data_IF_114393777405
#
_entry.id   IF_114393777405
#
_cell.length_a   1.000
_cell.length_b   1.000
_cell.length_c   1.000
_cell.angle_alpha   90.00
_cell.angle_beta   90.00
_cell.angle_gamma   90.00
#
_symmetry.space_group_name_H-M   'P 1'
#
loop_
_entity.id
_entity.type
_entity.pdbx_description
1 polymer ?
#
# COMPACT_ATOMS: atom_id res chain seq x y z
N UNK A 1 -14.79 25.24 -15.12
CA UNK A 1 -13.07 25.65 -14.40
C UNK A 1 -12.41 25.55 -15.49
N UNK A 2 -11.79 27.05 -15.81
CA UNK A 2 -10.70 26.98 -16.52
C UNK A 2 -9.56 27.90 -15.83
N UNK A 3 -8.30 27.10 -15.28
CA UNK A 3 -7.50 27.77 -14.39
C UNK A 3 -6.30 27.18 -15.13
N UNK A 4 -5.31 28.69 -15.34
CA UNK A 4 -4.02 27.98 -16.56
C UNK A 4 -2.84 28.51 -15.93
N UNK A 5 -2.47 27.70 -15.56
CA UNK A 5 -0.83 28.15 -14.34
C UNK A 5 0.23 27.63 -15.21
N UNK A 6 1.18 28.71 -15.01
CA UNK A 6 2.69 28.28 -15.58
C UNK A 6 3.62 27.69 -14.45
N UNK A 7 4.39 26.98 -14.94
CA UNK A 7 5.52 26.06 -13.87
C UNK A 7 6.72 26.28 -15.03
N UNK A 8 8.30 26.23 -14.12
CA UNK A 8 9.12 26.35 -14.81
C UNK A 8 9.60 24.25 -14.83
N UNK A 9 10.81 24.25 -15.56
CA UNK A 9 11.63 22.97 -15.28
C UNK A 9 11.71 22.56 -13.70
N UNK A 10 12.45 23.70 -12.88
CA UNK A 10 12.90 23.12 -11.30
C UNK A 10 11.88 23.84 -10.47
N UNK A 11 10.22 23.14 -11.32
CA UNK A 11 9.18 23.19 -10.50
C UNK A 11 8.16 22.10 -10.40
N UNK A 12 8.66 21.17 -11.47
CA UNK A 12 8.56 19.72 -11.33
C UNK A 12 7.48 18.96 -10.15
N UNK A 13 7.82 19.27 -9.26
CA UNK A 13 7.51 19.32 -7.91
C UNK A 13 5.65 19.66 -7.47
N UNK A 14 5.89 20.61 -8.33
CA UNK A 14 4.48 21.63 -7.82
C UNK A 14 3.91 21.21 -8.93
N UNK A 15 4.01 20.06 -10.31
CA UNK A 15 3.08 19.69 -11.40
C UNK A 15 2.58 18.40 -10.71
N UNK A 16 3.36 17.98 -10.20
CA UNK A 16 3.28 16.35 -9.02
C UNK A 16 2.34 16.69 -7.91
N UNK A 17 2.43 17.98 -7.38
CA UNK A 17 1.61 18.22 -6.23
C UNK A 17 0.03 18.77 -6.53
N UNK A 18 0.22 19.10 -7.80
CA UNK A 18 -1.29 19.25 -8.33
C UNK A 18 -1.71 18.03 -9.13
N UNK A 19 -1.13 16.96 -9.60
CA UNK A 19 -1.82 16.01 -10.09
C UNK A 19 -2.04 14.81 -9.01
N UNK A 20 -1.57 14.92 -7.90
CA UNK A 20 -1.54 14.01 -6.52
C UNK A 20 -3.16 14.64 -5.90
N UNK A 21 -3.12 15.73 -6.01
CA UNK A 21 -4.35 16.62 -5.55
C UNK A 21 -5.66 16.51 -6.76
N UNK A 22 -5.21 16.49 -7.68
CA UNK A 22 -6.26 15.82 -8.79
C UNK A 22 -6.72 14.52 -8.47
N UNK A 23 -5.87 13.93 -8.66
CA UNK A 23 -5.75 12.11 -8.27
C UNK A 23 -6.55 11.94 -7.03
N UNK A 24 -6.43 12.62 -6.08
CA UNK A 24 -7.08 12.23 -4.14
C UNK A 24 -8.69 12.87 -4.67
N UNK A 25 -9.13 13.60 -6.22
CA UNK A 25 -10.72 13.93 -5.77
C UNK A 25 -11.34 13.31 -7.02
N UNK A 26 -10.79 12.14 -7.75
CA UNK A 26 -10.70 10.83 -8.10
C UNK A 26 -10.80 11.10 -9.90
N UNK A 27 -9.98 12.58 -10.02
CA UNK A 27 -10.00 12.42 -11.33
C UNK A 27 -8.35 12.01 -12.26
N UNK A 28 -8.67 10.91 -13.17
CA UNK A 28 -7.55 10.13 -13.57
C UNK A 28 -6.68 11.38 -14.75
N UNK A 29 -5.03 11.01 -14.58
CA UNK A 29 -4.16 12.04 -14.94
C UNK A 29 -3.55 10.70 -15.92
N UNK A 30 -3.96 9.90 -15.96
CA UNK A 30 -3.23 8.90 -17.21
C UNK A 30 -3.27 8.99 -18.66
N UNK A 31 -4.03 10.16 -18.92
CA UNK A 31 -3.63 10.90 -20.27
C UNK A 31 -3.47 12.33 -20.24
N UNK A 32 -2.16 13.21 -19.49
CA UNK A 32 -1.98 14.16 -19.88
C UNK A 32 -2.02 14.37 -21.69
N UNK A 33 -2.61 15.04 -22.35
CA UNK A 33 -2.79 15.64 -23.22
C UNK A 33 -1.61 16.96 -23.28
N UNK A 34 -0.38 17.03 -23.23
CA UNK A 34 1.11 18.03 -23.41
C UNK A 34 0.50 19.06 -24.88
N UNK A 35 -0.33 20.00 -24.74
CA UNK A 35 -0.26 20.71 -26.06
C UNK A 35 0.85 21.99 -25.21
N UNK A 36 2.17 21.69 -25.78
CA UNK A 36 2.80 23.08 -25.92
C UNK A 36 1.96 24.19 -26.83
N UNK A 37 1.44 25.31 -26.15
CA UNK A 37 1.53 26.40 -27.02
C UNK A 37 2.32 27.07 -27.86
N UNK A 38 1.29 27.61 -28.52
CA UNK A 38 2.08 28.32 -29.74
C UNK A 38 3.32 29.13 -29.57
N UNK A 39 3.34 29.44 -27.91
CA UNK A 39 4.33 30.49 -27.63
C UNK A 39 5.46 29.92 -27.02
N UNK A 40 5.37 28.34 -26.81
CA UNK A 40 6.42 27.60 -26.43
C UNK A 40 6.51 27.17 -24.94
N UNK A 41 5.95 28.52 -24.19
CA UNK A 41 5.88 28.38 -23.01
C UNK A 41 5.23 27.89 -21.30
N UNK A 42 4.06 27.24 -22.55
CA UNK A 42 2.78 26.75 -21.62
C UNK A 42 2.72 25.32 -22.06
N UNK A 43 2.78 24.22 -20.71
CA UNK A 43 1.94 22.73 -20.90
C UNK A 43 0.70 23.32 -20.32
N UNK A 44 -0.52 22.52 -21.77
CA UNK A 44 -1.52 22.43 -21.25
C UNK A 44 -2.07 20.65 -20.59
N UNK A 45 -2.47 20.60 -19.40
CA UNK A 45 -3.00 19.69 -18.95
C UNK A 45 -4.38 19.04 -19.06
N UNK A 46 -4.66 18.03 -19.26
CA UNK A 46 -6.36 17.94 -19.32
C UNK A 46 -6.33 16.11 -18.58
N UNK A 47 -7.47 16.57 -17.82
CA UNK A 47 -7.24 15.30 -17.26
C UNK A 47 -8.52 14.54 -17.53
N UNK A 48 -8.45 13.36 -17.86
CA UNK A 48 -9.36 12.73 -18.15
C UNK A 48 -10.50 11.31 -17.35
N UNK A 49 -11.39 11.48 -17.27
CA UNK A 49 -12.50 10.49 -16.92
C UNK A 49 -11.98 9.00 -17.48
N UNK A 50 -11.56 7.85 -16.73
CA UNK A 50 -11.81 6.76 -17.25
C UNK A 50 -12.33 5.79 -16.04
N UNK A 51 -13.02 4.53 -16.66
CA UNK A 51 -13.47 3.72 -15.69
C UNK A 51 -12.82 3.18 -14.13
N UNK A 52 -13.83 2.79 -12.93
CA UNK A 52 -13.17 2.54 -11.85
C UNK A 52 -12.22 1.26 -12.33
N UNK A 53 -11.36 1.33 -11.42
CA UNK A 53 -10.28 0.05 -11.52
C UNK A 53 -9.53 0.20 -12.37
N UNK A 54 -9.44 0.66 -13.55
CA UNK A 54 -8.64 0.94 -14.71
C UNK A 54 -7.05 1.00 -14.39
N UNK A 55 -6.44 1.91 -13.68
CA UNK A 55 -5.31 1.86 -13.27
C UNK A 55 -4.78 0.71 -12.75
N UNK A 56 -5.58 -0.12 -11.48
CA UNK A 56 -5.80 -1.34 -11.08
C UNK A 56 -5.26 -2.22 -12.26
N UNK A 57 -5.85 -2.12 -13.29
CA UNK A 57 -5.81 -3.37 -13.92
C UNK A 57 -5.09 -3.36 -14.94
N UNK A 58 -4.64 -1.72 -15.21
CA UNK A 58 -3.27 -1.51 -15.52
C UNK A 58 -1.62 -1.79 -15.57
N UNK A 59 -1.82 -1.60 -14.38
CA UNK A 59 -0.62 -1.35 -13.82
C UNK A 59 -0.54 -3.34 -13.24
N UNK A 60 -1.69 -3.75 -12.88
CA UNK A 60 -1.60 -5.35 -13.13
C UNK A 60 -1.33 -6.09 -14.15
N UNK A 61 -1.49 -5.55 -15.27
CA UNK A 61 -0.99 -6.09 -16.38
C UNK A 61 0.53 -5.90 -16.92
N UNK A 62 0.49 -5.01 -16.10
CA UNK A 62 2.25 -4.45 -16.82
C UNK A 62 3.17 -4.94 -15.63
N UNK A 63 3.49 -5.39 -14.44
CA UNK A 63 3.71 -5.35 -13.59
C UNK A 63 3.79 -6.71 -13.00
N UNK A 64 2.12 -7.28 -12.72
CA UNK A 64 1.74 -8.36 -11.90
C UNK A 64 1.45 -7.80 -10.69
N UNK A 65 1.44 -6.60 -10.12
CA UNK A 65 1.01 -5.92 -8.63
C UNK A 65 -0.19 -5.69 -8.63
N UNK A 66 -0.84 -6.41 -7.85
CA UNK A 66 -2.29 -6.21 -7.17
C UNK A 66 -2.43 -5.28 -6.04
N UNK A 67 -2.40 -4.04 -6.46
CA UNK A 67 -3.03 -2.99 -5.45
C UNK A 67 -4.22 -1.91 -5.30
N UNK A 68 -4.43 -1.38 -4.99
CA UNK A 68 -5.77 0.13 -4.66
C UNK A 68 -5.90 0.55 -5.47
N UNK A 69 -6.87 1.08 -6.24
CA UNK A 69 -6.69 2.18 -7.55
C UNK A 69 -5.94 2.88 -7.19
N UNK A 70 -6.08 3.89 -5.93
CA UNK A 70 -5.09 4.81 -6.00
C UNK A 70 -3.45 4.88 -5.59
N UNK A 71 -3.38 3.75 -4.90
CA UNK A 71 -1.79 3.37 -5.30
C UNK A 71 -1.01 3.06 -6.82
N UNK A 72 -1.96 2.21 -7.38
CA UNK A 72 -2.20 2.01 -8.63
C UNK A 72 -1.67 3.14 -9.47
N UNK A 73 -2.90 4.56 -9.38
CA UNK A 73 -1.74 5.32 -10.15
C UNK A 73 -0.78 6.00 -9.36
N UNK A 74 -0.27 5.90 -8.15
CA UNK A 74 0.71 6.33 -8.06
C UNK A 74 2.05 5.62 -8.46
N UNK A 75 2.03 4.55 -8.58
CA UNK A 75 3.11 3.80 -8.87
C UNK A 75 3.38 3.87 -10.52
N UNK A 76 1.99 3.92 -11.34
CA UNK A 76 2.12 4.25 -12.64
C UNK A 76 2.66 5.66 -13.09
N UNK A 77 2.24 6.77 -12.09
CA UNK A 77 3.19 7.61 -12.24
C UNK A 77 4.72 7.81 -12.03
N UNK A 78 4.88 7.24 -11.57
CA UNK A 78 6.43 7.02 -11.06
C UNK A 78 7.53 5.96 -11.92
N UNK A 79 6.23 5.05 -12.88
CA UNK A 79 6.64 4.65 -14.45
C UNK A 79 6.92 5.50 -15.39
N UNK A 80 5.70 6.40 -15.16
CA UNK A 80 5.84 7.27 -16.39
C UNK A 80 6.86 8.32 -16.15
N UNK A 81 7.08 8.71 -15.44
CA UNK A 81 8.28 9.58 -14.89
C UNK A 81 9.94 8.64 -15.14
N UNK A 82 9.70 7.67 -14.93
CA UNK A 82 11.03 6.72 -14.95
C UNK A 82 11.49 6.90 -16.58
N UNK A 83 10.10 6.35 -17.35
CA UNK A 83 10.21 6.37 -18.85
C UNK A 83 10.58 8.26 -19.30
N UNK A 84 10.25 9.13 -18.72
CA UNK A 84 10.37 10.58 -19.37
C UNK A 84 12.15 10.67 -19.10
N UNK A 85 12.37 10.34 -18.48
CA UNK A 85 13.62 10.71 -17.12
C UNK A 85 14.84 9.56 -18.11
N UNK A 86 14.40 8.79 -18.66
CA UNK A 86 15.05 7.38 -19.65
C UNK A 86 15.06 7.70 -21.07
N UNK A 87 14.46 8.86 -21.32
CA UNK A 87 14.30 9.33 -23.19
C UNK A 87 13.14 8.16 -23.75
N UNK A 88 12.34 7.44 -23.17
CA UNK A 88 11.87 6.10 -23.67
C UNK A 88 10.13 6.45 -24.01
N UNK A 89 9.86 7.64 -25.06
CA UNK A 89 8.41 7.79 -24.85
C UNK A 89 8.02 6.95 -25.94
N UNK A 90 9.28 6.84 -26.88
CA UNK A 90 9.00 5.79 -28.00
C UNK A 90 8.69 4.24 -27.97
N UNK A 91 8.85 3.89 -26.76
CA UNK A 91 9.22 2.52 -26.78
C UNK A 91 7.80 1.84 -25.96
N UNK A 92 7.34 0.51 -26.12
CA UNK A 92 6.57 -0.19 -25.27
C UNK A 92 6.70 -0.23 -24.77
N UNK A 93 5.63 0.19 -23.50
CA UNK A 93 5.08 0.40 -21.72
C UNK A 93 5.39 -0.76 -21.20
N UNK A 94 5.50 -2.19 -21.94
CA UNK A 94 5.33 -3.37 -21.23
C UNK A 94 6.92 -3.71 -21.06
N UNK A 95 7.56 -3.09 -21.79
CA UNK A 95 9.11 -3.23 -21.68
C UNK A 95 9.82 -2.20 -20.63
N UNK A 96 9.15 -0.96 -20.75
CA UNK A 96 9.40 0.38 -19.95
C UNK A 96 9.25 -0.25 -17.95
N UNK A 97 7.87 -1.42 -18.03
CA UNK A 97 7.46 -1.58 -17.27
C UNK A 97 8.14 -2.42 -16.39
N UNK A 98 8.66 -3.43 -16.97
CA UNK A 98 9.77 -4.34 -16.48
C UNK A 98 11.22 -4.08 -16.43
N UNK A 99 11.77 -2.92 -16.97
CA UNK A 99 12.96 -2.28 -16.69
C UNK A 99 13.12 -1.88 -14.88
N UNK A 100 11.72 -0.40 -15.20
CA UNK A 100 11.10 0.43 -14.14
C UNK A 100 11.01 -0.81 -12.71
N UNK A 101 10.66 -2.05 -13.01
CA UNK A 101 10.49 -2.65 -11.86
C UNK A 101 12.15 -3.45 -11.51
N UNK A 102 12.75 -3.78 -12.32
CA UNK A 102 14.54 -4.25 -11.90
C UNK A 102 14.89 -2.80 -11.21
N UNK A 103 14.71 -1.56 -11.81
CA UNK A 103 15.77 -0.81 -11.73
C UNK A 103 15.62 -0.01 -10.69
N UNK A 104 13.83 0.25 -10.08
CA UNK A 104 13.43 0.90 -9.32
C UNK A 104 12.33 0.43 -8.13
N UNK A 105 12.08 -0.13 -8.82
CA UNK A 105 10.92 -1.00 -7.86
C UNK A 105 11.71 -2.15 -6.73
N UNK A 106 12.00 -3.47 -7.60
CA UNK A 106 12.69 -4.44 -6.62
C UNK A 106 14.07 -3.71 -5.74
N UNK A 107 14.86 -2.87 -6.19
CA UNK A 107 15.91 -2.14 -5.04
C UNK A 107 15.52 -1.96 -4.18
N UNK A 108 14.12 -1.06 -4.23
CA UNK A 108 13.71 -0.40 -3.25
C UNK A 108 12.73 -0.90 -2.02
N UNK A 109 12.40 -2.04 -2.58
CA UNK A 109 11.10 -3.02 -1.53
C UNK A 109 12.47 -3.88 -0.90
N UNK A 110 14.00 -4.07 -1.77
CA UNK A 110 14.99 -4.64 -1.16
C UNK A 110 15.37 -4.37 0.22
N UNK A 111 15.21 -2.60 0.45
CA UNK A 111 15.74 -2.05 1.27
C UNK A 111 15.28 -2.69 2.34
N UNK A 112 13.71 -2.93 2.50
CA UNK A 112 12.90 -3.52 3.68
C UNK A 112 14.08 -4.18 4.80
N UNK A 113 13.73 -3.85 6.00
CA UNK A 113 14.55 -4.52 6.84
C UNK A 113 13.73 -6.04 6.89
N UNK A 114 14.47 -6.71 7.56
CA UNK A 114 14.50 -8.13 7.73
C UNK A 114 12.91 -8.61 8.58
N UNK A 115 13.27 -7.72 9.81
CA UNK A 115 11.87 -7.72 10.88
C UNK A 115 10.99 -6.86 10.43
N UNK A 116 10.85 -5.93 9.60
CA UNK A 116 9.35 -5.31 8.97
C UNK A 116 8.53 -6.53 7.75
N UNK A 117 9.64 -7.40 6.96
CA UNK A 117 8.77 -7.94 6.12
C UNK A 117 7.79 -8.86 5.94
N UNK A 118 7.22 -8.64 7.19
CA UNK A 118 6.40 -9.91 7.28
C UNK A 118 5.09 -8.76 8.00
N UNK A 119 5.75 -7.53 8.24
CA UNK A 119 4.60 -6.32 8.61
C UNK A 119 3.91 -5.28 7.72
N UNK A 120 4.85 -5.44 6.30
CA UNK A 120 4.52 -4.46 5.60
C UNK A 120 4.91 -5.17 3.60
N UNK A 121 3.41 -4.95 3.40
CA UNK A 121 3.95 -5.60 1.72
C UNK A 121 4.67 -4.60 0.99
N UNK A 122 5.76 -5.21 -0.04
CA UNK A 122 6.28 -4.77 -0.80
C UNK A 122 5.71 -3.29 -1.47
N UNK A 123 4.60 -3.75 -1.99
CA UNK A 123 3.74 -2.21 -2.74
C UNK A 123 3.45 -1.29 -1.95
N UNK A 124 2.68 -1.45 -0.90
CA UNK A 124 2.57 -1.15 0.12
C UNK A 124 3.81 -0.27 0.84
N UNK A 125 4.42 -0.41 1.17
CA UNK A 125 5.64 -0.03 1.29
C UNK A 125 6.42 0.80 0.14
N UNK A 126 7.06 0.12 -1.01
CA UNK A 126 7.25 1.26 -2.20
C UNK A 126 5.68 2.59 -2.30
N UNK A 127 5.01 2.35 -2.34
CA UNK A 127 4.08 3.78 -2.01
C UNK A 127 3.63 4.63 -0.89
N UNK A 128 4.62 4.11 0.47
CA UNK A 128 4.58 4.81 1.48
C UNK A 128 5.72 5.53 0.94
N UNK A 129 6.77 5.01 0.22
CA UNK A 129 7.97 5.84 0.26
C UNK A 129 7.75 6.56 -0.53
N UNK A 130 6.93 6.67 -1.71
CA UNK A 130 6.41 7.96 -2.81
C UNK A 130 6.04 8.64 -1.98
N UNK A 131 5.12 8.67 -1.03
CA UNK A 131 4.49 9.93 -0.15
C UNK A 131 5.01 10.31 0.43
N UNK A 132 6.31 10.01 1.38
CA UNK A 132 7.57 10.16 2.00
C UNK A 132 8.40 10.78 1.18
N UNK A 133 8.64 10.95 -0.09
CA UNK A 133 9.56 11.41 -0.87
C UNK A 133 8.75 12.71 -1.11
N UNK A 134 7.61 12.98 -1.26
CA UNK A 134 6.53 14.06 -2.17
C UNK A 134 6.58 15.25 -0.57
N UNK A 135 5.94 14.37 0.73
CA UNK A 135 6.60 15.46 1.85
C UNK A 135 8.33 15.96 2.18
N UNK A 136 9.00 15.63 1.79
CA UNK A 136 10.55 15.43 1.88
C UNK A 136 10.61 16.84 0.93
N UNK A 137 10.50 16.70 -0.07
CA UNK A 137 10.59 17.47 -1.53
C UNK A 137 9.81 18.88 -1.15
N UNK A 138 8.27 18.76 -0.68
CA UNK A 138 8.07 19.91 -0.02
C UNK A 138 8.20 20.54 1.10
N UNK A 139 8.87 19.84 1.93
CA UNK A 139 9.37 20.37 2.70
C UNK A 139 11.14 21.03 2.52
N UNK A 140 11.89 20.89 1.84
CA UNK A 140 12.93 21.17 1.36
C UNK A 140 12.65 22.43 0.08
N UNK A 141 11.89 21.81 -0.84
CA UNK A 141 11.55 23.17 -1.62
C UNK A 141 12.54 22.96 -2.84
N UNK A 142 12.47 21.16 -2.89
CA UNK A 142 13.43 20.86 -4.24
C UNK A 142 13.00 19.42 -4.46
N UNK A 143 13.22 18.87 -5.27
CA UNK A 143 13.12 16.93 -5.57
C UNK A 143 14.24 16.46 -4.57
N UNK A 144 13.82 15.09 -4.17
CA UNK A 144 14.78 14.40 -3.19
C UNK A 144 14.76 13.30 -3.92
N UNK A 145 16.48 13.05 -3.92
CA UNK A 145 16.48 11.65 -4.44
C UNK A 145 15.71 10.50 -3.99
N UNK A 146 14.99 9.20 -4.72
CA UNK A 146 14.36 8.38 -4.45
C UNK A 146 15.47 7.55 -2.77
N UNK A 147 16.74 6.88 -3.00
CA UNK A 147 17.58 6.79 -1.67
C UNK A 147 18.16 7.33 -0.76
N UNK A 148 17.26 8.94 -0.52
CA UNK A 148 17.78 9.52 0.35
C UNK A 148 15.85 9.79 1.15
N UNK A 149 15.12 9.48 0.40
CA UNK A 149 13.57 9.24 0.65
C UNK A 149 13.56 7.99 1.40
N UNK A 150 13.67 6.91 1.04
CA UNK A 150 13.67 5.46 1.33
C UNK A 150 14.55 5.18 2.84
N UNK A 151 15.42 5.57 2.97
CA UNK A 151 16.35 5.98 4.06
C UNK A 151 15.75 6.52 5.24
N UNK A 152 15.27 8.23 4.56
CA UNK A 152 14.21 8.37 5.77
C UNK A 152 13.33 8.23 6.38
N UNK A 153 12.33 7.31 5.29
CA UNK A 153 11.69 6.25 5.79
C UNK A 153 11.55 5.47 6.46
N UNK A 154 12.47 4.81 6.08
CA UNK A 154 12.93 3.68 7.47
C UNK A 154 13.72 3.87 8.42
N UNK A 155 13.77 5.28 8.94
CA UNK A 155 14.37 5.63 10.02
C UNK A 155 12.89 6.46 11.05
N UNK A 156 12.36 7.37 9.91
CA UNK A 156 11.45 8.16 10.98
C UNK A 156 10.23 7.24 10.76
N UNK A 157 9.64 6.24 9.47
CA UNK A 157 8.15 5.91 9.41
C UNK A 157 7.95 4.58 9.43
N UNK A 158 8.47 3.83 9.04
CA UNK A 158 8.45 2.60 9.58
C UNK A 158 8.51 1.60 10.64
N UNK A 159 9.07 2.57 11.73
CA UNK A 159 8.59 1.85 13.53
C UNK A 159 7.98 1.92 14.09
N UNK A 160 7.36 2.78 13.25
CA UNK A 160 5.45 2.63 13.72
C UNK A 160 4.56 1.60 13.61
N UNK A 161 5.41 0.62 13.01
CA UNK A 161 4.49 -1.05 12.13
C UNK A 161 4.87 -1.60 13.78
N UNK A 162 6.43 -1.72 14.18
CA UNK A 162 6.46 -2.76 15.62
C UNK A 162 5.90 -2.08 17.20
N UNK A 163 5.66 -0.54 16.95
CA UNK A 163 4.76 0.15 17.68
C UNK A 163 3.31 -0.67 17.71
N UNK A 164 2.65 -0.87 16.61
CA UNK A 164 1.27 -1.21 16.63
C UNK A 164 1.37 -2.71 16.93
N UNK A 165 1.99 -3.48 16.61
CA UNK A 165 2.57 -4.65 16.67
C UNK A 165 2.58 -5.02 18.02
N UNK A 166 3.18 -4.37 18.76
CA UNK A 166 3.81 -4.55 19.96
C UNK A 166 2.20 -4.09 20.73
N UNK A 167 1.57 -3.32 20.73
CA UNK A 167 0.55 -2.69 21.62
C UNK A 167 -0.56 -4.05 21.09
N UNK A 168 -0.92 -4.82 19.78
CA UNK A 168 -1.67 -5.57 19.76
C UNK A 168 -1.37 -6.75 20.53
N UNK A 169 -0.16 -6.81 20.57
CA UNK A 169 -0.10 -8.03 21.34
C UNK A 169 -0.04 -8.32 23.22
N UNK A 170 0.49 -7.26 23.48
CA UNK A 170 0.25 -6.39 25.21
C UNK A 170 -1.54 -6.47 25.24
N UNK A 171 -1.99 -6.49 24.34
CA UNK A 171 -3.88 -6.27 24.36
C UNK A 171 -4.20 -7.78 24.73
N UNK A 172 -3.68 -8.64 23.65
CA UNK A 172 -3.93 -10.20 23.53
C UNK A 172 -3.31 -10.68 24.52
N UNK A 173 -1.62 -10.28 24.97
CA UNK A 173 -1.75 -10.96 26.69
C UNK A 173 -2.39 -10.51 27.62
N UNK A 174 -2.62 -9.49 27.68
CA UNK A 174 -3.89 -9.23 28.55
C UNK A 174 -5.76 -9.55 28.24
N UNK A 175 -5.92 -9.96 27.33
CA UNK A 175 -7.20 -11.01 26.74
C UNK A 175 -6.84 -12.20 27.49
N UNK A 176 -5.78 -13.15 27.17
CA UNK A 176 -5.28 -14.50 27.72
C UNK A 176 -5.47 -14.60 29.22
N UNK A 177 -4.34 -13.43 29.63
CA UNK A 177 -4.53 -13.17 31.36
C UNK A 177 -5.83 -13.67 32.18
N UNK A 178 -6.79 -12.99 31.38
CA UNK A 178 -8.60 -13.48 31.58
C UNK A 178 -8.98 -14.51 31.70
N UNK A 179 -8.30 -15.63 31.30
CA UNK A 179 -9.12 -16.68 31.26
C UNK A 179 -8.87 -17.54 32.47
N UNK A 180 -9.73 -17.45 33.57
CA UNK A 180 -9.30 -18.75 34.81
C UNK A 180 -9.36 -19.83 34.05
N UNK A 181 -8.63 -20.42 34.08
CA UNK A 181 -9.38 -22.21 33.93
C UNK A 181 -9.97 -22.70 35.47
N UNK A 182 -11.98 -22.48 34.66
CA UNK A 182 -12.83 -22.95 35.37
C UNK A 182 -12.44 -24.59 35.36
N UNK A 183 -11.61 -25.19 35.29
CA UNK A 183 -11.35 -26.34 36.10
C UNK A 183 -11.28 -27.09 37.15
N UNK A 184 -11.68 -26.27 38.19
CA UNK A 184 -12.03 -26.44 39.78
C UNK A 184 -13.22 -26.55 39.55
N UNK A 185 -14.43 -26.26 38.59
CA UNK A 185 -15.85 -26.23 39.03
C UNK A 185 -16.49 -27.82 39.04
N UNK A 186 -15.68 -28.26 38.36
CA UNK A 186 -16.35 -29.82 38.90
C UNK A 186 -15.76 -30.90 39.67
N UNK A 187 -15.67 -30.23 41.30
CA UNK A 187 -15.67 -30.85 42.07
C UNK A 187 -17.23 -31.49 42.52
N UNK A 188 -17.33 -32.75 41.91
CA UNK A 188 -18.51 -33.65 42.20
C UNK A 188 -18.81 -33.80 43.17
N UNK A 189 -20.34 -33.29 43.79
CA UNK A 189 -20.79 -33.13 45.38
C UNK A 189 -22.32 -34.14 45.00
N UNK A 190 -22.38 -35.00 44.47
CA UNK A 190 -23.48 -36.07 44.07
C UNK A 190 -23.30 -37.48 44.13
N UNK A 191 -22.55 -38.25 44.58
CA UNK A 191 -22.66 -39.13 44.72
C UNK A 191 -23.76 -40.10 44.66
N UNK A 192 -24.37 -40.07 43.48
CA UNK A 192 -26.21 -40.12 44.14
C UNK A 192 -26.45 -41.78 43.63
N UNK A 193 -25.29 -42.57 44.58
CA UNK A 193 -26.10 -43.95 44.78
C UNK A 193 -26.97 -44.92 43.92
N UNK A 194 -26.16 -44.51 42.20
CA UNK A 194 -27.03 -45.02 41.36
C UNK A 194 -26.77 -47.30 41.15
N UNK A 195 -27.56 -48.17 41.74
CA UNK A 195 -27.82 -49.50 42.05
C UNK A 195 -28.30 -49.85 40.61
N UNK A 196 -27.66 -50.43 39.44
CA UNK A 196 -28.21 -50.50 38.19
C UNK A 196 -28.88 -52.08 37.95
N UNK A 197 -28.98 -53.02 39.33
CA UNK A 197 -30.54 -54.28 40.07
C UNK A 197 -31.29 -53.21 40.10
N UNK A 198 -31.97 -52.33 40.34
CA UNK A 198 -33.20 -51.83 40.71
C UNK A 198 -33.47 -50.76 39.39
N UNK A 199 -33.21 -51.05 38.20
CA UNK A 199 -33.55 -50.34 36.88
C UNK A 199 -34.50 -50.99 36.12
N UNK A 200 -35.92 -51.21 36.32
CA UNK A 200 -36.89 -52.10 35.08
C UNK A 200 -36.89 -52.12 33.98
N UNK A 201 -36.09 -51.29 33.10
CA UNK A 201 -36.14 -51.10 31.76
C UNK A 201 -34.52 -51.32 31.27
N UNK A 202 -34.17 -52.13 31.89
CA UNK A 202 -32.92 -52.78 31.33
C UNK A 202 -32.81 -54.32 30.31
N UNK A 203 -33.75 -54.69 30.51
CA UNK A 203 -34.08 -55.80 29.59
C UNK A 203 -34.75 -56.00 28.35
N UNK A 204 -33.91 -54.99 27.80
CA UNK A 204 -34.39 -54.71 26.23
C UNK A 204 -33.28 -55.01 25.36
N UNK A 205 -32.73 -55.77 24.45
CA UNK A 205 -31.70 -55.84 23.24
C UNK A 205 -30.87 -56.76 23.70
N UNK A 206 -30.99 -57.94 23.98
CA UNK A 206 -29.97 -59.34 23.89
C UNK A 206 -30.81 -60.88 23.44
N UNK A 207 -30.56 -60.39 21.90
CA UNK A 207 -30.51 -61.29 20.80
C UNK A 207 -30.19 -60.90 19.39
#
# INVERSE_FOLDING_TARGET
LTDTDKFNPDEMWKIEQRVNKLNELGFDVDELEMKTAEDGKRVLVRPRVVDAGYANRKLLRLTGLDVQENQARRLLNDLDAYRASTWREGEDLEIVATDWMREVFEPTVRMIPREYRSQIEPAQFFHEVLDHRWFLAEKAGHDVPMGEAVTSYIDNALPSYSLDSKALAELNEEADSGVIDDESTYSDPDDDGYNPDDDPDAAVWSH
#
